data_IF_327816232025
#
_entry.id   IF_327816232025
#
_cell.length_a   1.000
_cell.length_b   1.000
_cell.length_c   1.000
_cell.angle_alpha   90.00
_cell.angle_beta   90.00
_cell.angle_gamma   90.00
#
_symmetry.space_group_name_H-M   'P 1'
#
loop_
_entity.id
_entity.type
_entity.pdbx_description
1 polymer ?
#
# COMPACT_ATOMS: atom_id res chain seq x y z
N UNK A 1 -14.63 -16.91 -1.83
CA UNK A 1 -14.14 -15.85 -1.64
C UNK A 1 -13.62 -14.97 -2.73
N UNK A 2 -12.74 -15.50 -3.88
CA UNK A 2 -12.20 -15.19 -4.70
C UNK A 2 -12.91 -16.00 -6.35
N UNK A 3 -12.76 -15.40 -7.36
CA UNK A 3 -13.62 -15.90 -8.51
C UNK A 3 -12.56 -16.78 -9.34
N UNK A 4 -11.22 -16.29 -9.22
CA UNK A 4 -9.90 -17.06 -9.92
C UNK A 4 -8.83 -16.66 -9.11
N UNK A 5 -7.88 -17.74 -9.13
CA UNK A 5 -6.76 -17.90 -7.96
C UNK A 5 -5.36 -18.00 -9.31
N UNK A 6 -4.28 -17.51 -9.18
CA UNK A 6 -3.19 -17.64 -9.91
C UNK A 6 -2.50 -17.95 -8.53
N UNK A 7 -0.56 -18.68 -8.78
CA UNK A 7 0.33 -18.86 -8.01
C UNK A 7 1.39 -17.83 -8.46
N UNK A 8 1.74 -16.95 -7.50
CA UNK A 8 2.70 -16.09 -8.39
C UNK A 8 3.97 -16.24 -7.52
N UNK A 9 4.87 -16.30 -7.95
CA UNK A 9 6.34 -16.37 -7.28
C UNK A 9 7.60 -15.39 -7.70
N UNK A 10 8.25 -15.04 -6.28
CA UNK A 10 9.12 -13.90 -6.91
C UNK A 10 10.58 -14.63 -5.92
N UNK A 11 11.82 -14.34 -6.80
CA UNK A 11 13.12 -14.93 -6.69
C UNK A 11 12.81 -16.62 -6.38
N UNK A 12 12.26 -17.46 -6.89
CA UNK A 12 11.86 -18.88 -6.13
C UNK A 12 11.84 -18.84 -4.63
N UNK A 13 11.82 -17.73 -3.92
CA UNK A 13 11.34 -17.70 -2.40
C UNK A 13 9.98 -17.67 -1.98
N UNK A 14 9.32 -16.69 -2.63
CA UNK A 14 8.46 -16.26 -2.04
C UNK A 14 7.20 -16.29 -2.71
N UNK A 15 5.75 -17.42 -2.49
CA UNK A 15 5.05 -17.37 -2.62
C UNK A 15 3.42 -16.76 -2.64
N UNK A 16 2.80 -16.32 -3.57
CA UNK A 16 1.34 -16.50 -2.80
C UNK A 16 0.24 -16.82 -3.61
N UNK A 17 -0.57 -17.35 -3.50
CA UNK A 17 -1.86 -17.36 -3.76
C UNK A 17 -2.52 -15.71 -3.93
N UNK A 18 -2.68 -15.48 -5.40
CA UNK A 18 -3.25 -14.28 -5.79
C UNK A 18 -4.74 -14.94 -6.39
N UNK A 19 -5.65 -14.13 -5.35
CA UNK A 19 -7.35 -14.27 -5.89
C UNK A 19 -7.51 -13.00 -6.58
N UNK A 20 -8.40 -12.73 -7.59
CA UNK A 20 -9.35 -11.82 -7.91
C UNK A 20 -10.83 -11.35 -7.34
N UNK A 21 -10.89 -10.02 -7.25
CA UNK A 21 -12.19 -9.46 -6.78
C UNK A 21 -12.80 -10.77 -5.46
N UNK A 22 -11.91 -10.24 -4.85
CA UNK A 22 -12.14 -10.70 -3.14
C UNK A 22 -13.21 -10.21 -2.06
N UNK A 23 -14.02 -10.41 -1.77
CA UNK A 23 -15.02 -9.91 -0.98
C UNK A 23 -14.87 -9.84 0.56
N UNK A 24 -13.96 -8.48 1.38
CA UNK A 24 -13.56 -8.97 2.58
C UNK A 24 -15.16 -8.30 3.25
N UNK A 25 -15.40 -9.04 4.56
CA UNK A 25 -16.55 -8.72 5.05
C UNK A 25 -16.34 -8.75 6.57
N UNK A 26 -17.44 -9.11 7.65
CA UNK A 26 -17.26 -8.93 8.96
C UNK A 26 -16.62 -10.90 9.74
N UNK A 27 -16.31 -11.41 8.12
CA UNK A 27 -15.71 -12.80 8.74
C UNK A 27 -14.46 -12.68 9.26
N UNK A 28 -13.85 -11.61 7.98
CA UNK A 28 -12.80 -11.30 7.69
C UNK A 28 -12.29 -10.13 8.80
N UNK A 29 -13.13 -9.79 10.08
CA UNK A 29 -12.82 -8.98 10.92
C UNK A 29 -13.11 -7.15 10.27
N UNK A 30 -13.74 -7.18 9.01
CA UNK A 30 -13.44 -6.23 8.81
C UNK A 30 -15.23 -5.53 8.51
N UNK A 31 -15.89 -4.33 9.25
CA UNK A 31 -17.25 -4.02 9.53
C UNK A 31 -17.75 -3.59 8.95
N UNK A 32 -16.97 -2.91 7.12
CA UNK A 32 -17.52 -2.46 6.25
C UNK A 32 -17.04 -3.51 5.21
N UNK A 33 -18.37 -4.07 4.00
CA UNK A 33 -18.17 -4.27 3.14
C UNK A 33 -16.87 -3.81 1.91
N UNK A 34 -16.58 -5.17 1.73
CA UNK A 34 -15.43 -4.08 1.09
C UNK A 34 -14.99 -5.30 0.21
N UNK A 35 -14.98 -4.92 -1.62
CA UNK A 35 -14.37 -5.55 -2.61
C UNK A 35 -12.95 -5.20 -3.16
N UNK A 36 -11.98 -5.49 -3.08
CA UNK A 36 -10.46 -5.84 -3.00
C UNK A 36 -10.26 -6.45 -4.71
N UNK A 37 -9.66 -5.50 -5.76
CA UNK A 37 -9.35 -5.82 -7.01
C UNK A 37 -8.43 -6.73 -6.74
N UNK A 38 -7.65 -7.62 -5.95
CA UNK A 38 -6.76 -8.39 -5.81
C UNK A 38 -6.64 -8.47 -4.30
N UNK A 39 -6.12 -9.87 -3.54
CA UNK A 39 -5.38 -9.88 -2.72
C UNK A 39 -4.67 -11.06 -2.59
N UNK A 40 -2.98 -10.73 -2.59
CA UNK A 40 -2.00 -11.62 -2.53
C UNK A 40 -1.89 -12.77 -0.94
N UNK A 41 -2.59 -13.86 -0.78
CA UNK A 41 -1.91 -14.59 0.34
C UNK A 41 -0.80 -14.77 0.66
N UNK A 42 0.02 -14.71 1.79
CA UNK A 42 1.73 -15.33 1.36
C UNK A 42 1.35 -17.00 1.83
N UNK A 43 2.20 -17.74 1.27
CA UNK A 43 2.31 -19.52 1.16
C UNK A 43 3.61 -19.78 2.42
N UNK A 44 4.11 -18.82 1.91
CA UNK A 44 5.98 -19.30 2.82
C UNK A 44 6.68 -18.33 3.33
N UNK A 45 5.93 -17.03 3.53
CA UNK A 45 6.44 -15.89 4.28
C UNK A 45 5.42 -15.45 5.70
N UNK A 46 6.09 -14.68 6.36
CA UNK A 46 5.07 -13.98 7.31
C UNK A 46 4.46 -12.57 7.42
N UNK A 47 4.34 -12.29 6.40
CA UNK A 47 3.76 -11.33 5.62
C UNK A 47 2.44 -10.98 5.69
N UNK A 48 1.51 -9.88 6.22
CA UNK A 48 0.35 -9.72 6.27
C UNK A 48 -0.17 -9.97 5.09
N UNK A 49 -1.61 -10.84 4.82
CA UNK A 49 -2.56 -10.48 3.39
C UNK A 49 -2.22 -9.13 2.40
N UNK A 50 -1.43 -9.07 1.69
CA UNK A 50 -1.76 -7.57 1.15
C UNK A 50 -3.06 -7.46 -0.16
N UNK A 51 -4.23 -6.29 0.30
CA UNK A 51 -5.41 -5.74 -0.16
C UNK A 51 -4.87 -5.07 -1.35
N UNK A 52 -5.55 -5.08 -2.58
CA UNK A 52 -4.84 -4.16 -3.75
C UNK A 52 -6.08 -3.63 -4.54
N UNK A 53 -6.36 -2.29 -4.59
CA UNK A 53 -7.35 -1.66 -5.10
C UNK A 53 -6.35 -1.03 -6.19
N UNK A 54 -7.38 -1.01 -7.39
CA UNK A 54 -6.76 -0.80 -8.65
C UNK A 54 -7.94 0.67 -9.14
N UNK A 55 -7.32 1.64 -8.94
CA UNK A 55 -8.08 3.44 -9.09
C UNK A 55 -7.76 3.81 -10.31
N UNK A 56 -9.13 3.66 -10.98
CA UNK A 56 -8.94 4.13 -12.29
C UNK A 56 -10.25 5.81 -12.04
N UNK A 57 -8.87 6.98 -12.50
CA UNK A 57 -9.43 8.30 -12.51
C UNK A 57 -10.99 8.71 -12.53
N UNK A 58 -11.08 8.23 -13.69
CA UNK A 58 -12.76 8.61 -14.35
C UNK A 58 -13.87 8.03 -13.67
N UNK A 59 -13.57 6.68 -12.49
CA UNK A 59 -15.07 6.43 -11.80
C UNK A 59 -14.62 6.57 -10.00
N UNK A 60 -13.28 7.79 -9.69
CA UNK A 60 -13.52 8.06 -8.33
C UNK A 60 -13.99 9.02 -7.88
N UNK A 61 -13.67 10.46 -8.82
CA UNK A 61 -13.80 11.48 -7.97
C UNK A 61 -15.29 11.71 -7.15
N UNK A 62 -16.15 11.07 -7.51
CA UNK A 62 -17.31 10.89 -7.04
C UNK A 62 -17.34 9.93 -5.44
N UNK A 63 -16.58 9.59 -5.42
CA UNK A 63 -16.25 7.95 -4.26
C UNK A 63 -15.45 7.61 -3.35
N UNK A 64 -14.33 9.08 -3.50
CA UNK A 64 -13.02 9.33 -2.52
C UNK A 64 -13.40 8.88 -1.46
N UNK A 65 -14.62 9.51 -0.70
CA UNK A 65 -14.70 9.42 1.12
C UNK A 65 -14.75 8.19 1.14
N UNK A 66 -16.06 7.49 0.76
CA UNK A 66 -16.32 6.11 0.65
C UNK A 66 -15.04 5.15 0.56
N UNK A 67 -14.64 5.28 -0.43
CA UNK A 67 -13.40 4.26 -1.12
C UNK A 67 -12.09 4.63 0.53
N UNK A 68 -11.98 5.49 0.97
CA UNK A 68 -11.03 6.06 1.87
C UNK A 68 -11.39 5.37 3.06
N UNK A 69 -12.63 5.65 3.32
CA UNK A 69 -13.45 4.69 4.67
C UNK A 69 -13.28 3.52 4.42
N UNK A 70 -13.55 2.88 3.39
CA UNK A 70 -13.01 1.14 3.74
C UNK A 70 -12.02 0.82 3.65
N UNK A 71 -10.86 1.58 3.09
CA UNK A 71 -10.01 1.03 3.24
C UNK A 71 -9.28 1.22 4.77
N UNK A 72 -9.29 2.48 5.27
CA UNK A 72 -9.13 2.66 6.87
C UNK A 72 -9.62 1.45 7.53
N UNK A 73 -10.78 1.04 7.70
CA UNK A 73 -11.22 0.29 8.34
C UNK A 73 -10.77 -1.14 7.94
N UNK A 74 -10.42 -1.52 7.22
CA UNK A 74 -9.37 -2.52 6.58
C UNK A 74 -8.22 -2.50 7.11
N UNK A 75 -7.46 -1.22 7.14
CA UNK A 75 -6.40 -1.27 7.77
C UNK A 75 -6.09 -0.89 8.94
N UNK A 76 -6.79 -0.46 10.08
CA UNK A 76 -7.34 -0.53 11.50
C UNK A 76 -8.09 -2.15 11.75
N UNK A 77 -8.00 -2.56 11.34
CA UNK A 77 -8.12 -4.13 11.51
C UNK A 77 -6.80 -4.83 11.67
N UNK A 78 -6.13 -4.24 11.83
CA UNK A 78 -4.62 -5.14 11.78
C UNK A 78 -4.28 -6.14 11.15
N UNK A 79 -5.20 -7.18 10.18
CA UNK A 79 -4.93 -8.15 9.35
C UNK A 79 -4.35 -8.22 7.95
N UNK A 80 -4.71 -7.14 7.70
CA UNK A 80 -3.85 -7.01 6.00
C UNK A 80 -3.29 -5.86 5.70
N UNK A 81 -2.26 -5.67 4.48
CA UNK A 81 -1.52 -4.18 4.17
C UNK A 81 -2.90 -4.17 3.09
N UNK A 82 -2.92 -2.46 3.31
CA UNK A 82 -3.65 -1.67 2.15
C UNK A 82 -2.71 -1.92 0.86
N UNK A 83 -3.05 -1.85 -0.22
CA UNK A 83 -2.34 -0.93 -1.13
C UNK A 83 -3.19 -0.56 -2.59
N UNK A 84 -3.05 0.62 -2.82
CA UNK A 84 -3.47 1.71 -4.25
C UNK A 84 -2.75 1.24 -5.19
N UNK A 85 -3.25 0.90 -6.93
CA UNK A 85 -2.39 1.22 -7.90
C UNK A 85 -3.50 1.98 -8.56
N UNK A 86 -2.73 2.66 -9.60
CA UNK A 86 -3.52 3.32 -10.61
C UNK A 86 -3.06 2.43 -11.90
N UNK A 87 -3.44 2.46 -12.98
CA UNK A 87 -3.73 2.35 -14.33
C UNK A 87 -2.48 2.94 -14.94
N UNK A 88 -1.55 4.29 -14.46
CA UNK A 88 -0.25 4.97 -14.78
C UNK A 88 0.78 4.33 -13.89
N UNK A 89 0.30 3.66 -13.05
CA UNK A 89 1.42 2.99 -11.93
C UNK A 89 1.54 1.68 -12.51
N UNK A 90 1.17 1.05 -13.43
CA UNK A 90 0.73 -0.34 -14.24
C UNK A 90 1.85 -0.10 -15.71
N UNK A 91 1.12 1.14 -16.12
CA UNK A 91 1.68 1.06 -17.75
C UNK A 91 2.51 2.22 -18.19
N UNK A 92 2.33 3.05 -16.69
CA UNK A 92 3.79 3.92 -17.29
C UNK A 92 4.05 5.38 -16.02
N UNK A 93 4.65 4.50 -15.08
CA UNK A 93 6.20 5.26 -14.88
C UNK A 93 5.50 7.45 -14.42
N UNK A 94 4.80 7.30 -14.49
CA UNK A 94 4.17 8.67 -14.15
C UNK A 94 4.89 9.19 -12.86
N UNK A 95 6.07 9.32 -12.37
CA UNK A 95 6.88 9.65 -11.14
C UNK A 95 6.55 10.80 -10.71
N UNK A 96 5.35 11.40 -10.97
CA UNK A 96 5.29 13.02 -10.53
C UNK A 96 3.69 13.27 -9.93
N UNK A 97 3.08 11.40 -9.52
CA UNK A 97 2.39 11.45 -8.80
C UNK A 97 2.38 11.02 -7.22
N UNK A 98 3.22 11.86 -6.14
CA UNK A 98 3.05 11.01 -4.79
C UNK A 98 2.59 10.24 -4.04
N UNK A 99 1.15 10.97 -4.42
CA UNK A 99 -0.07 10.72 -3.27
C UNK A 99 -0.78 9.59 -3.10
N UNK A 100 -0.32 8.63 -3.64
CA UNK A 100 -0.45 6.96 -3.04
C UNK A 100 0.09 6.61 -2.21
N UNK A 101 1.29 7.33 -2.42
CA UNK A 101 2.70 6.46 -1.84
C UNK A 101 2.50 6.88 -0.18
N UNK A 102 1.50 8.10 -0.04
CA UNK A 102 1.51 8.88 1.54
C UNK A 102 0.23 7.83 1.82
N UNK A 103 -0.88 7.52 0.81
CA UNK A 103 -2.00 6.42 1.35
C UNK A 103 -1.40 5.62 1.97
N UNK A 104 -0.51 4.36 0.97
CA UNK A 104 -0.23 3.27 0.91
C UNK A 104 0.87 3.17 2.52
N UNK A 105 1.52 4.21 2.70
CA UNK A 105 2.70 4.20 4.10
C UNK A 105 2.48 5.05 4.96
N UNK A 106 1.83 5.97 5.04
CA UNK A 106 1.37 6.56 6.38
C UNK A 106 0.48 6.39 7.36
N UNK A 107 -0.41 6.38 6.10
CA UNK A 107 -2.06 5.80 6.77
C UNK A 107 -1.81 4.32 7.83
N UNK A 108 -0.92 3.68 7.32
CA UNK A 108 -0.83 2.27 8.38
C UNK A 108 0.44 2.48 9.35
N UNK A 109 0.74 3.51 9.55
CA UNK A 109 2.31 3.57 10.16
C UNK A 109 1.84 4.34 10.98
N UNK A 110 2.31 4.60 12.39
CA UNK A 110 2.56 5.94 13.21
C UNK A 110 3.81 6.09 12.99
N UNK A 111 3.97 7.50 12.32
CA UNK A 111 5.26 8.06 11.87
C UNK A 111 5.94 9.15 12.95
N UNK A 112 7.42 8.22 13.55
CA UNK A 112 8.29 8.44 14.44
C UNK A 112 9.81 9.14 13.53
N UNK A 113 9.48 10.57 13.08
CA UNK A 113 11.15 11.26 12.39
C UNK A 113 12.43 10.34 12.59
N UNK A 114 12.34 10.34 13.92
CA UNK A 114 13.70 9.91 13.98
C UNK A 114 13.76 8.24 14.19
N UNK A 115 12.74 7.85 13.98
CA UNK A 115 12.79 6.36 13.77
C UNK A 115 12.81 6.17 12.08
N UNK A 116 12.38 7.14 11.36
CA UNK A 116 12.00 6.80 10.30
C UNK A 116 14.16 6.88 8.82
N UNK A 117 14.39 8.07 9.89
CA UNK A 117 15.70 8.55 9.84
C UNK A 117 16.44 7.57 9.84
N UNK A 118 16.52 6.69 10.81
CA UNK A 118 17.29 5.12 10.68
C UNK A 118 17.40 4.70 9.42
N UNK A 119 16.28 4.32 9.00
CA UNK A 119 15.93 3.73 7.92
C UNK A 119 15.92 3.90 6.66
N UNK A 120 16.32 5.44 6.20
CA UNK A 120 16.29 6.18 5.43
C UNK A 120 17.34 5.56 4.33
N UNK A 121 18.73 5.48 4.86
CA UNK A 121 19.90 5.41 4.09
C UNK A 121 19.84 3.67 3.94
N UNK A 122 19.25 2.30 4.11
CA UNK A 122 18.73 1.49 3.34
C UNK A 122 18.19 1.69 2.02
N UNK A 123 16.77 2.28 2.57
CA UNK A 123 15.82 2.07 1.63
C UNK A 123 15.53 2.93 0.77
N UNK A 124 16.58 4.31 0.79
CA UNK A 124 16.76 5.79 -0.26
C UNK A 124 16.34 5.20 -1.88
N UNK A 125 16.87 3.84 -1.84
CA UNK A 125 17.26 3.13 -3.48
C UNK A 125 16.05 3.26 -3.90
N UNK A 126 15.29 2.85 -3.22
CA UNK A 126 13.54 2.39 -3.53
C UNK A 126 12.84 4.10 -3.94
N UNK A 127 12.64 5.28 -2.95
CA UNK A 127 12.36 6.29 -3.46
C UNK A 127 11.82 7.17 -4.81
N UNK A 128 12.63 6.45 -5.56
CA UNK A 128 12.39 7.10 -7.71
C UNK A 128 11.62 5.62 -7.73
N UNK A 129 10.91 4.51 -7.59
CA UNK A 129 10.22 3.62 -8.00
C UNK A 129 8.63 3.75 -7.53
N UNK A 130 8.06 3.74 -8.76
CA UNK A 130 6.47 3.98 -9.26
C UNK A 130 5.96 3.20 -8.27
N UNK A 131 4.83 3.42 -7.68
CA UNK A 131 3.94 2.68 -6.63
C UNK A 131 3.62 1.15 -7.00
N UNK A 132 3.86 0.48 -8.10
CA UNK A 132 3.66 -0.59 -8.73
C UNK A 132 5.08 -1.12 -8.63
N UNK A 133 5.94 -0.84 -8.65
CA UNK A 133 7.39 -1.25 -8.51
C UNK A 133 7.53 -1.52 -6.86
N UNK A 134 7.29 -0.63 -6.16
CA UNK A 134 7.31 -0.89 -4.72
C UNK A 134 6.37 -1.94 -4.62
N UNK A 135 5.07 -1.96 -4.65
CA UNK A 135 4.45 -3.30 -4.85
C UNK A 135 5.49 -5.04 -4.40
N UNK A 136 5.74 -4.45 -6.24
CA UNK A 136 6.54 -5.74 -6.28
C UNK A 136 7.66 -5.90 -5.50
N UNK A 137 8.21 -4.82 -4.37
CA UNK A 137 9.49 -5.03 -3.79
C UNK A 137 8.81 -5.20 -2.21
N UNK A 138 7.54 -5.00 -2.13
CA UNK A 138 6.75 -5.45 -0.35
C UNK A 138 6.88 -6.94 -0.76
N UNK A 139 6.23 -7.67 -1.83
CA UNK A 139 6.27 -8.94 -2.24
C UNK A 139 7.64 -10.05 -1.94
N UNK A 140 8.68 -8.92 -1.40
CA UNK A 140 9.67 -9.64 -1.64
C UNK A 140 10.13 -9.66 -0.25
N UNK A 141 9.16 -9.33 1.11
CA UNK A 141 9.94 -8.98 2.42
C UNK A 141 9.61 -10.40 3.11
N UNK A 142 9.90 -10.67 3.81
CA UNK A 142 9.91 -12.27 4.56
C UNK A 142 9.06 -12.32 5.96
N UNK A 143 8.89 -10.64 6.16
CA UNK A 143 7.60 -10.79 7.14
C UNK A 143 7.10 -9.15 7.26
N UNK A 144 6.16 -8.96 8.32
CA UNK A 144 5.48 -7.42 8.80
C UNK A 144 6.60 -6.66 9.35
N UNK A 145 7.96 -7.02 10.46
CA UNK A 145 8.49 -6.22 10.74
C UNK A 145 9.56 -5.49 9.81
N UNK A 146 10.15 -6.44 8.77
CA UNK A 146 10.73 -6.15 7.56
C UNK A 146 9.77 -5.05 6.76
N UNK A 147 8.22 -5.19 6.41
CA UNK A 147 7.89 -4.04 5.62
C UNK A 147 7.55 -2.84 6.25
N UNK A 148 7.56 -2.63 8.11
CA UNK A 148 7.14 -1.71 8.75
C UNK A 148 8.36 -1.04 8.39
N UNK A 149 9.59 -1.52 8.62
CA UNK A 149 11.33 -1.31 8.20
C UNK A 149 11.22 -0.72 6.89
N UNK A 150 10.83 -1.20 5.92
CA UNK A 150 10.79 -0.70 4.53
C UNK A 150 10.09 0.64 4.35
N UNK A 151 8.60 0.72 4.91
CA UNK A 151 7.86 1.77 4.46
C UNK A 151 8.22 3.03 5.54
N UNK A 152 8.47 2.73 6.90
CA UNK A 152 9.53 3.82 7.50
C UNK A 152 10.87 4.67 6.53
N UNK A 153 11.27 3.72 5.88
CA UNK A 153 12.58 4.42 5.54
C UNK A 153 12.30 5.18 3.96
N UNK A 154 10.73 5.06 3.38
CA UNK A 154 10.61 5.41 2.29
C UNK A 154 9.61 6.55 2.47
N UNK A 155 9.39 6.24 3.76
CA UNK A 155 8.40 8.04 4.44
C UNK A 155 9.60 8.87 4.52
N UNK A 156 10.51 8.63 5.66
CA UNK A 156 11.71 9.31 5.27
C UNK A 156 12.17 10.00 4.11
N UNK A 157 12.33 9.25 3.29
CA UNK A 157 12.69 9.70 1.80
C UNK A 157 11.94 10.85 1.35
N UNK A 158 10.73 10.59 1.44
CA UNK A 158 9.69 11.45 0.76
C UNK A 158 9.85 13.19 2.04
N UNK A 159 9.90 12.89 3.42
CA UNK A 159 10.45 13.95 4.16
C UNK A 159 11.17 14.62 4.21
N UNK A 160 12.19 14.20 3.68
CA UNK A 160 13.85 14.81 3.32
C UNK A 160 13.64 14.84 2.13
N UNK A 161 13.17 15.25 0.96
CA UNK A 161 12.46 15.07 -0.19
C UNK A 161 12.54 16.73 0.02
N UNK A 162 13.02 17.93 -0.80
CA UNK A 162 12.60 19.22 -0.74
C UNK A 162 11.22 19.87 -0.93
N UNK A 163 10.16 19.32 -0.01
CA UNK A 163 8.80 19.45 -0.38
C UNK A 163 8.77 21.17 0.27
N UNK A 164 7.51 21.74 -0.40
CA UNK A 164 7.21 22.83 0.14
C UNK A 164 6.02 22.48 1.10
N UNK A 165 6.26 23.04 1.94
CA UNK A 165 5.32 22.41 3.30
C UNK A 165 4.08 22.85 3.52
N UNK A 166 3.20 23.48 2.24
CA UNK A 166 2.10 23.64 1.31
C UNK A 166 1.77 22.40 0.80
N UNK A 167 2.34 21.73 -0.24
CA UNK A 167 2.48 20.81 -0.93
C UNK A 167 2.33 19.49 -0.08
N UNK A 168 2.71 19.29 1.40
CA UNK A 168 2.67 18.21 2.18
C UNK A 168 0.95 17.78 3.08
N UNK A 169 0.88 19.53 2.96
CA UNK A 169 -0.55 19.54 3.91
C UNK A 169 -1.52 19.11 3.16
N UNK A 170 -1.27 19.40 1.76
CA UNK A 170 -2.39 19.16 0.50
C UNK A 170 -2.35 17.47 -0.21
N UNK A 171 -0.98 16.93 0.55
CA UNK A 171 -0.78 15.42 0.45
C UNK A 171 -1.54 14.68 1.81
N UNK A 172 -1.91 15.06 2.58
CA UNK A 172 -2.85 14.65 3.64
C UNK A 172 -4.33 14.03 3.16
N UNK A 173 -4.85 13.09 3.21
CA UNK A 173 -6.24 12.95 2.92
C UNK A 173 -7.24 13.72 3.99
N UNK A 174 -7.93 14.41 3.94
CA UNK A 174 -8.69 15.00 4.51
C UNK A 174 -9.68 13.99 5.54
N UNK A 175 -9.59 13.11 5.36
CA UNK A 175 -9.68 11.96 6.63
C UNK A 175 -8.98 11.66 7.83
N UNK A 176 -7.35 12.56 7.53
CA UNK A 176 -6.68 12.08 8.47
C UNK A 176 -6.25 14.22 9.36
N UNK A 177 -7.19 15.05 8.69
CA UNK A 177 -6.73 16.55 8.85
C UNK A 177 -8.21 16.27 10.09
#
# INVERSE_FOLDING_TARGET
RGRSGFIVEFNNKYRYDLLQQVSLNQEDGISIYSKADFVFYPKNCKLKPIVVFTDGFAYHEKRVDNDSAQRMVIIKSGKFIVWSITWEDVNEFDKSKPNYLFENFLIQQEVNLKVTEKYFAEYKKYIDKTNFELLLEILKVDNYGDFEKFSLGIIAGYLKAPMELNNFIDLIPNSIK
#
